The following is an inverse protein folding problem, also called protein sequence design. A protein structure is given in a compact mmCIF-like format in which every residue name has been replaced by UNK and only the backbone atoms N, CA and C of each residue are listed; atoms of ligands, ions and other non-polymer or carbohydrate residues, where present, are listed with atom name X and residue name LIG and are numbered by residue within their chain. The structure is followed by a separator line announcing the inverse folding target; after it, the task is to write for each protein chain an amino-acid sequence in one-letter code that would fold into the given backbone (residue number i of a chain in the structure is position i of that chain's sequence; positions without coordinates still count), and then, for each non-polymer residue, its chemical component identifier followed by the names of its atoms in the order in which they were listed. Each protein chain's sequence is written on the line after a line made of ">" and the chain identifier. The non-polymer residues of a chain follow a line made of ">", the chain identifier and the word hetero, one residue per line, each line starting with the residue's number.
data_IF_515591721232
#
_entry.id   IF_515591721232
#
_cell.length_a   1.000
_cell.length_b   1.000
_cell.length_c   1.000
_cell.angle_alpha   90.00
_cell.angle_beta   90.00
_cell.angle_gamma   90.00
#
_symmetry.space_group_name_H-M   'P 1'
#
loop_
_entity.id
_entity.type
_entity.pdbx_description
1 polymer ?
#
# COMPACT_ATOMS: atom_id res chain seq x y z
N UNK A 1 -28.10 23.76 2.44
CA UNK A 1 -28.33 24.69 2.72
C UNK A 1 -29.87 24.61 3.31
N UNK A 2 -30.03 25.04 4.47
CA UNK A 2 -31.54 25.84 5.17
C UNK A 2 -32.47 25.94 4.30
N UNK A 3 -33.78 25.12 4.64
CA UNK A 3 -35.06 25.04 3.61
C UNK A 3 -34.69 27.07 4.16
N UNK A 4 -35.88 27.19 3.15
CA UNK A 4 -36.31 28.99 2.93
C UNK A 4 -37.32 28.99 4.32
N UNK A 5 -38.20 28.03 4.31
CA UNK A 5 -39.62 28.36 5.55
C UNK A 5 -39.62 27.50 6.35
N UNK A 6 -39.41 27.32 7.91
CA UNK A 6 -39.41 27.26 8.98
C UNK A 6 -40.55 25.71 8.57
N UNK A 7 -40.00 24.84 8.95
CA UNK A 7 -41.23 23.02 8.98
C UNK A 7 -42.55 23.15 9.96
N UNK A 8 -41.89 24.01 10.78
CA UNK A 8 -42.91 23.91 11.90
C UNK A 8 -44.00 24.94 12.10
N UNK A 9 -43.48 26.42 11.36
CA UNK A 9 -44.69 27.55 11.36
C UNK A 9 -44.72 28.30 9.87
N UNK A 10 -43.97 27.61 9.07
CA UNK A 10 -43.66 28.43 7.58
C UNK A 10 -42.96 29.67 7.67
N UNK A 11 -42.45 30.01 8.71
CA UNK A 11 -41.83 31.80 8.73
C UNK A 11 -40.27 31.66 8.27
N UNK A 12 -40.13 32.74 7.45
CA UNK A 12 -38.85 32.76 6.75
C UNK A 12 -37.35 32.70 7.66
N UNK A 13 -36.73 31.53 6.49
CA UNK A 13 -35.54 30.95 7.41
C UNK A 13 -34.07 31.37 6.38
N UNK A 14 -33.52 32.69 7.19
CA UNK A 14 -32.19 33.22 6.58
C UNK A 14 -31.35 32.01 7.10
N UNK A 15 -30.60 31.70 5.76
CA UNK A 15 -28.82 31.01 5.97
C UNK A 15 -27.77 31.87 6.70
N UNK A 16 -26.86 31.15 7.65
CA UNK A 16 -25.71 31.84 7.56
C UNK A 16 -25.04 31.99 6.74
N UNK A 17 -24.25 32.95 6.60
CA UNK A 17 -23.17 33.22 5.62
C UNK A 17 -21.79 32.44 5.42
N UNK A 18 -21.78 31.90 6.50
CA UNK A 18 -20.28 30.75 7.22
C UNK A 18 -21.06 29.11 7.76
N UNK A 19 -20.32 28.14 7.10
CA UNK A 19 -20.81 27.22 7.77
C UNK A 19 -20.32 26.75 9.09
N UNK A 20 -21.29 26.67 10.20
CA UNK A 20 -20.91 26.16 11.33
C UNK A 20 -21.53 24.73 11.78
N UNK A 21 -22.33 23.93 11.21
CA UNK A 21 -21.67 22.40 10.99
C UNK A 21 -20.61 21.98 10.28
N UNK A 22 -20.33 20.65 11.07
CA UNK A 22 -19.32 19.71 9.71
C UNK A 22 -19.73 18.67 10.23
N UNK A 23 -20.10 17.88 8.69
CA UNK A 23 -19.98 16.67 8.84
C UNK A 23 -18.95 15.76 7.84
N UNK A 24 -18.25 15.17 8.16
CA UNK A 24 -16.93 13.99 7.69
C UNK A 24 -17.51 12.66 7.78
N UNK A 25 -17.53 12.33 6.63
CA UNK A 25 -17.22 11.06 6.02
C UNK A 25 -15.96 10.34 6.16
N UNK A 26 -15.54 9.23 6.76
CA UNK A 26 -14.15 9.06 6.52
C UNK A 26 -14.46 7.48 5.51
N UNK A 27 -13.73 7.25 4.35
CA UNK A 27 -13.16 5.94 3.81
C UNK A 27 -12.11 5.92 3.52
N UNK A 28 -11.40 4.73 3.52
CA UNK A 28 -10.37 4.16 3.31
C UNK A 28 -9.87 3.75 1.84
N UNK A 29 -9.21 4.37 1.35
CA UNK A 29 -8.96 4.29 -0.01
C UNK A 29 -8.48 2.99 -0.72
N UNK A 30 -8.85 2.60 -2.06
CA UNK A 30 -8.34 1.31 -2.56
C UNK A 30 -6.70 1.21 -2.09
N UNK A 31 -6.86 0.06 -1.68
CA UNK A 31 -5.14 -0.37 -1.24
C UNK A 31 -5.01 -1.03 -2.85
N UNK A 32 -3.80 -0.56 -3.12
CA UNK A 32 -3.44 -0.96 -4.76
C UNK A 32 -1.87 -1.21 -4.18
N UNK A 33 -1.14 -2.56 -4.60
CA UNK A 33 0.48 -2.36 -4.78
C UNK A 33 0.96 -2.07 -5.95
N UNK A 34 2.07 -1.33 -6.18
CA UNK A 34 2.55 -1.11 -7.17
C UNK A 34 3.91 -2.06 -7.51
N UNK A 35 3.55 -2.99 -8.45
CA UNK A 35 4.42 -3.90 -8.66
C UNK A 35 5.36 -3.74 -10.04
N UNK A 36 6.64 -3.45 -9.71
CA UNK A 36 7.55 -3.59 -11.04
C UNK A 36 8.34 -5.23 -11.23
N UNK A 37 7.84 -5.82 -12.12
CA UNK A 37 8.72 -7.05 -12.85
C UNK A 37 9.57 -6.75 -13.76
N UNK A 38 11.39 -7.05 -13.22
CA UNK A 38 11.73 -7.15 -13.89
C UNK A 38 12.39 -8.78 -14.55
N UNK A 39 12.43 -9.10 -15.77
CA UNK A 39 12.55 -10.37 -16.13
C UNK A 39 13.66 -10.35 -16.82
N UNK A 40 14.70 -11.23 -15.94
CA UNK A 40 16.19 -11.32 -16.90
C UNK A 40 16.17 -13.15 -17.19
N UNK A 41 17.14 -12.92 -18.98
CA UNK A 41 17.08 -14.08 -18.90
C UNK A 41 18.63 -14.52 -18.92
N UNK A 42 18.79 -15.81 -19.33
CA UNK A 42 19.88 -16.51 -19.09
C UNK A 42 20.56 -17.22 -20.47
N UNK A 43 21.32 -17.48 -20.70
CA UNK A 43 22.06 -18.11 -21.80
C UNK A 43 23.21 -18.91 -21.61
N UNK A 44 23.32 -19.90 -22.52
CA UNK A 44 25.04 -20.52 -22.39
C UNK A 44 25.47 -20.68 -23.89
N UNK A 45 26.70 -20.12 -23.41
CA UNK A 45 27.72 -20.21 -24.31
C UNK A 45 27.88 -21.42 -25.52
N UNK A 46 28.07 -21.04 -26.75
CA UNK A 46 27.92 -22.62 -27.53
C UNK A 46 29.08 -23.34 -27.70
N UNK A 47 30.42 -22.80 -27.28
CA UNK A 47 31.55 -23.37 -27.31
C UNK A 47 31.83 -23.53 -26.11
N UNK A 48 31.76 -22.91 -24.82
CA UNK A 48 32.61 -23.51 -23.52
C UNK A 48 31.63 -23.72 -22.62
N UNK A 49 30.28 -23.73 -22.67
CA UNK A 49 28.96 -24.21 -22.58
C UNK A 49 28.85 -22.98 -20.79
N UNK A 50 29.35 -21.64 -20.68
CA UNK A 50 29.69 -21.17 -19.76
C UNK A 50 28.26 -20.26 -19.89
N UNK A 51 27.85 -20.33 -18.48
CA UNK A 51 26.34 -18.93 -18.25
C UNK A 51 26.54 -17.97 -18.04
N UNK A 52 25.87 -16.86 -19.17
CA UNK A 52 25.56 -16.03 -18.99
C UNK A 52 24.59 -15.17 -18.73
N UNK A 53 24.06 -14.48 -17.40
CA UNK A 53 22.99 -14.05 -17.06
C UNK A 53 22.37 -12.10 -17.45
N UNK A 54 21.67 -11.85 -17.67
CA UNK A 54 20.91 -10.70 -17.84
C UNK A 54 21.35 -10.20 -16.25
N UNK A 55 21.65 -9.19 -16.20
CA UNK A 55 21.79 -7.93 -15.19
C UNK A 55 20.37 -6.91 -15.08
N UNK A 56 20.02 -6.53 -13.33
CA UNK A 56 19.11 -5.54 -13.65
C UNK A 56 19.04 -4.50 -14.04
N UNK A 57 18.58 -3.64 -14.71
CA UNK A 57 18.88 -2.15 -14.61
C UNK A 57 19.42 -1.40 -13.31
N UNK A 58 19.98 -0.64 -13.32
CA UNK A 58 21.24 0.42 -12.30
C UNK A 58 20.24 1.06 -11.72
N UNK A 59 18.75 1.24 -11.86
CA UNK A 59 18.08 2.08 -10.84
C UNK A 59 17.17 1.16 -9.84
N UNK A 60 17.28 -0.48 -10.85
CA UNK A 60 16.43 -1.38 -9.80
C UNK A 60 17.01 -1.34 -8.27
N UNK A 61 16.26 -1.49 -7.27
CA UNK A 61 16.61 -1.52 -6.11
C UNK A 61 17.05 -3.28 -6.06
N UNK A 62 18.03 -3.45 -4.68
CA UNK A 62 18.58 -4.73 -4.83
C UNK A 62 18.30 -5.98 -3.99
N UNK A 63 16.50 -5.20 -3.30
CA UNK A 63 15.52 -5.52 -2.51
C UNK A 63 14.22 -5.52 -2.93
N UNK A 64 13.51 -6.53 -2.98
CA UNK A 64 12.25 -7.09 -3.00
C UNK A 64 11.34 -6.15 -2.43
N UNK A 65 11.80 -5.25 -1.55
CA UNK A 65 10.67 -4.53 -1.03
C UNK A 65 11.40 -2.90 -1.02
N UNK A 66 10.21 -2.01 -1.80
CA UNK A 66 10.65 -0.79 -1.76
C UNK A 66 10.44 0.16 -0.14
N UNK A 67 11.05 1.38 0.05
CA UNK A 67 11.17 1.86 0.89
C UNK A 67 10.00 1.80 1.72
N UNK A 68 8.84 2.22 0.84
CA UNK A 68 7.32 2.30 1.59
C UNK A 68 6.73 1.27 2.36
N UNK A 69 7.19 -0.24 1.22
CA UNK A 69 6.75 -1.57 2.28
C UNK A 69 7.53 -1.74 3.26
N UNK A 70 9.03 -1.68 2.93
CA UNK A 70 9.50 -2.10 4.39
C UNK A 70 8.95 -1.02 5.56
N UNK A 71 8.88 0.06 5.33
CA UNK A 71 8.85 0.77 6.58
C UNK A 71 7.39 0.31 7.31
N UNK A 72 6.17 0.20 6.14
CA UNK A 72 5.05 -0.37 6.42
C UNK A 72 4.99 -1.69 7.21
N UNK A 73 5.93 -2.91 7.08
CA UNK A 73 6.22 -4.21 7.39
C UNK A 73 6.71 -3.71 8.70
N UNK A 74 7.58 -3.00 9.29
CA UNK A 74 8.57 -2.29 9.79
C UNK A 74 7.54 -1.92 11.20
N UNK A 75 6.54 -1.10 10.75
CA UNK A 75 5.65 -0.67 11.99
C UNK A 75 4.54 -1.55 11.93
N UNK A 76 4.45 -2.74 11.27
CA UNK A 76 3.31 -4.17 11.60
C UNK A 76 4.07 -4.76 13.03
N UNK A 77 5.16 -4.51 12.09
CA UNK A 77 5.87 -5.90 13.53
C UNK A 77 6.32 -4.73 14.99
N UNK A 78 6.97 -3.05 14.50
CA UNK A 78 7.46 -3.36 15.67
C UNK A 78 6.38 -2.34 16.74
N UNK A 79 5.89 -1.35 15.93
CA UNK A 79 4.90 -0.74 16.85
C UNK A 79 3.55 -1.51 17.07
N UNK A 80 3.38 -2.36 16.38
CA UNK A 80 2.09 -3.16 16.37
C UNK A 80 2.21 -4.78 17.05
N UNK A 81 3.45 -5.24 16.95
CA UNK A 81 3.83 -6.08 17.62
C UNK A 81 2.85 -7.57 16.48
N UNK A 82 2.68 -7.39 15.16
CA UNK A 82 2.56 -8.49 15.11
C UNK A 82 3.53 -9.60 14.20
N UNK A 83 3.36 -10.75 14.71
CA UNK A 83 3.90 -11.80 13.98
C UNK A 83 3.99 -11.65 12.38
N UNK A 84 5.29 -12.33 12.01
CA UNK A 84 5.85 -12.71 10.44
C UNK A 84 4.35 -13.18 9.96
N UNK A 85 3.74 -14.18 10.34
CA UNK A 85 2.40 -14.64 9.66
C UNK A 85 1.18 -13.89 10.02
N UNK A 86 1.32 -13.11 11.12
CA UNK A 86 -0.10 -11.84 10.83
C UNK A 86 0.20 -11.02 10.03
N UNK A 87 1.85 -10.26 9.72
CA UNK A 87 1.90 -9.42 8.90
C UNK A 87 2.10 -9.95 7.15
N UNK A 88 1.93 -11.24 7.13
CA UNK A 88 1.77 -11.26 5.76
C UNK A 88 0.49 -12.00 5.29
N UNK A 89 -0.51 -12.37 6.09
CA UNK A 89 -1.66 -12.76 5.93
C UNK A 89 -2.37 -11.07 5.89
N UNK A 90 -2.55 -9.96 6.33
CA UNK A 90 -2.71 -9.13 6.60
C UNK A 90 -2.33 -8.47 5.19
N UNK A 91 -1.11 -8.45 4.61
CA UNK A 91 -0.66 -8.13 3.42
C UNK A 91 -1.02 -8.29 1.92
N UNK A 92 -1.50 -10.19 2.56
CA UNK A 92 -2.52 -11.00 1.48
C UNK A 92 -3.73 -10.70 1.38
N UNK A 93 -4.43 -9.99 2.52
CA UNK A 93 -5.67 -9.91 2.87
C UNK A 93 -6.01 -8.65 2.03
N UNK A 94 -4.84 -7.51 1.97
CA UNK A 94 -4.86 -6.04 1.62
C UNK A 94 -4.78 -5.81 0.21
N UNK A 95 -3.68 -6.35 -0.10
CA UNK A 95 -3.25 -6.76 -1.56
C UNK A 95 -3.10 -7.83 -2.61
N UNK A 96 -3.90 -9.07 -1.88
CA UNK A 96 -4.14 -9.79 -2.62
C UNK A 96 -2.81 -10.37 -3.26
N UNK A 97 -2.03 -10.46 -3.05
CA UNK A 97 -0.57 -10.80 -3.13
C UNK A 97 0.38 -11.17 -1.88
N UNK A 98 0.71 -12.93 -2.38
CA UNK A 98 1.45 -13.75 -1.22
C UNK A 98 3.36 -13.30 -1.42
N UNK A 99 3.14 -12.51 -0.07
CA UNK A 99 5.03 -12.50 0.06
C UNK A 99 5.44 -14.08 1.04
N UNK A 100 6.88 -14.41 0.81
CA UNK A 100 7.08 -15.29 1.83
C UNK A 100 7.30 -15.19 2.99
N UNK A 101 7.38 -15.93 4.00
CA UNK A 101 7.77 -15.32 5.78
C UNK A 101 9.57 -14.63 5.76
N UNK A 102 9.89 -15.44 4.60
CA UNK A 102 11.47 -15.16 4.60
C UNK A 102 11.93 -13.47 4.28
N UNK A 103 11.23 -13.63 3.82
CA UNK A 103 11.24 -12.00 3.29
C UNK A 103 10.55 -10.59 4.14
N UNK A 104 9.47 -11.01 4.74
CA UNK A 104 8.88 -10.60 5.59
C UNK A 104 9.88 -10.55 6.81
N UNK A 105 10.68 -11.65 7.69
CA UNK A 105 11.29 -11.32 8.44
C UNK A 105 12.80 -10.69 7.74
N UNK A 106 13.14 -10.72 6.86
CA UNK A 106 14.12 -9.92 6.50
C UNK A 106 13.99 -8.49 6.71
N UNK A 107 12.95 -7.87 6.31
CA UNK A 107 12.13 -6.48 6.76
C UNK A 107 12.03 -6.06 8.02
N UNK A 108 11.97 -6.94 8.72
CA UNK A 108 12.24 -6.76 10.52
C UNK A 108 13.33 -6.66 11.24
N UNK A 109 14.19 -7.00 10.61
CA UNK A 109 15.45 -6.90 10.57
C UNK A 109 16.13 -8.40 11.45
#
# INVERSE_FOLDING_TARGET
>A
MPDACCSDCGGEVTANKSPRYRHQVFELPESKLDITEYQLFHGRCQQCNTVSKGTLPKDASDGQMEPRLLSYVAVLSGLYHLSVRKTQRLLEDQYGTHFSTGLISEAQG
#
